data_IF_846523628533
#
_entry.id   IF_846523628533
#
_cell.length_a   1.000
_cell.length_b   1.000
_cell.length_c   1.000
_cell.angle_alpha   90.00
_cell.angle_beta   90.00
_cell.angle_gamma   90.00
#
_symmetry.space_group_name_H-M   'P 1'
#
loop_
_entity.id
_entity.type
_entity.pdbx_description
1 polymer ?
#
# COMPACT_ATOMS: atom_id res chain seq x y z
N UNK A 1 -67.98 -10.83 42.96
CA UNK A 1 -68.35 -9.88 41.90
C UNK A 1 -67.37 -8.73 42.37
N UNK A 2 -66.04 -8.54 42.27
CA UNK A 2 -65.30 -8.37 41.13
C UNK A 2 -63.70 -8.74 41.54
N UNK A 3 -63.26 -9.03 40.13
CA UNK A 3 -61.61 -9.56 39.73
C UNK A 3 -60.90 -8.67 40.74
N UNK A 4 -59.71 -9.70 40.94
CA UNK A 4 -57.97 -9.20 41.16
C UNK A 4 -57.41 -8.36 39.88
N UNK A 5 -56.47 -7.62 40.31
CA UNK A 5 -56.03 -6.82 38.79
C UNK A 5 -54.58 -7.13 39.43
N UNK A 6 -54.28 -8.58 38.96
CA UNK A 6 -52.82 -9.01 39.09
C UNK A 6 -52.10 -7.38 38.22
N UNK A 7 -50.85 -7.09 38.78
CA UNK A 7 -50.08 -6.37 38.78
C UNK A 7 -48.92 -7.25 38.11
N UNK A 8 -48.65 -7.42 36.89
CA UNK A 8 -48.08 -7.61 35.61
C UNK A 8 -46.68 -6.83 35.16
N UNK A 9 -45.85 -6.38 35.74
CA UNK A 9 -44.36 -5.42 35.51
C UNK A 9 -44.14 -6.01 34.17
N UNK A 10 -44.48 -6.45 32.82
CA UNK A 10 -43.62 -6.82 31.95
C UNK A 10 -42.60 -5.59 31.20
N UNK A 11 -41.87 -5.68 32.56
CA UNK A 11 -40.48 -5.02 31.99
C UNK A 11 -40.16 -5.42 30.69
N UNK A 12 -40.24 -4.91 29.16
CA UNK A 12 -40.02 -5.33 28.08
C UNK A 12 -37.96 -4.49 28.55
N UNK A 13 -37.57 -4.98 28.85
CA UNK A 13 -35.82 -4.65 28.90
C UNK A 13 -35.72 -4.97 27.39
N UNK A 14 -36.12 -3.55 26.66
CA UNK A 14 -35.52 -3.16 25.57
C UNK A 14 -34.33 -3.21 25.61
N UNK A 15 -33.28 -4.00 24.76
CA UNK A 15 -32.16 -3.84 24.22
C UNK A 15 -32.48 -2.63 23.63
N UNK A 16 -31.67 -1.62 24.34
CA UNK A 16 -30.84 -0.67 23.75
C UNK A 16 -29.87 -0.68 23.13
N UNK A 17 -30.31 -1.57 21.58
CA UNK A 17 -29.52 -1.54 20.30
C UNK A 17 -28.70 -0.04 20.56
N UNK A 18 -27.55 0.03 20.67
CA UNK A 18 -26.83 1.68 20.77
C UNK A 18 -27.55 1.64 19.37
N UNK A 19 -28.12 2.60 18.90
CA UNK A 19 -28.01 2.94 17.43
C UNK A 19 -27.05 4.06 17.16
N UNK A 20 -25.98 3.05 16.44
CA UNK A 20 -25.32 3.92 15.92
C UNK A 20 -24.97 5.16 15.45
N UNK A 21 -25.54 6.13 16.14
CA UNK A 21 -25.85 7.10 15.31
C UNK A 21 -25.27 7.79 14.77
N UNK A 22 -25.99 8.09 13.29
CA UNK A 22 -25.57 9.00 11.81
C UNK A 22 -24.77 10.18 12.71
N UNK A 23 -23.42 10.57 11.87
CA UNK A 23 -23.16 11.44 12.11
C UNK A 23 -23.39 13.09 12.28
N UNK A 24 -23.95 13.95 12.88
CA UNK A 24 -24.32 14.69 13.78
C UNK A 24 -24.46 15.85 12.41
N UNK A 25 -23.36 15.51 11.15
CA UNK A 25 -23.30 16.74 9.94
C UNK A 25 -23.76 15.82 8.50
N UNK A 26 -23.77 14.41 8.78
CA UNK A 26 -24.25 13.53 7.72
C UNK A 26 -25.68 13.58 7.75
N UNK A 27 -26.77 12.83 6.52
CA UNK A 27 -27.52 12.53 6.62
C UNK A 27 -27.36 10.60 5.73
N UNK A 28 -28.10 9.81 6.86
CA UNK A 28 -28.02 8.15 6.68
C UNK A 28 -29.53 7.45 6.13
N UNK A 29 -29.38 6.94 5.21
CA UNK A 29 -30.57 5.85 4.85
C UNK A 29 -29.90 4.49 4.89
N UNK A 30 -30.54 3.78 5.47
CA UNK A 30 -30.04 2.15 5.53
C UNK A 30 -28.36 1.87 6.36
N UNK A 31 -27.66 1.54 4.71
CA UNK A 31 -26.44 1.15 5.03
C UNK A 31 -25.39 2.47 4.24
N UNK A 32 -25.89 3.48 3.59
CA UNK A 32 -25.61 4.52 3.21
C UNK A 32 -24.98 5.89 3.65
N UNK A 33 -24.21 6.33 3.93
CA UNK A 33 -23.57 7.80 4.63
C UNK A 33 -23.72 8.95 3.57
N UNK A 34 -24.35 9.78 3.88
CA UNK A 34 -24.25 10.87 3.00
C UNK A 34 -23.64 12.32 3.61
N UNK A 35 -22.50 12.51 3.31
CA UNK A 35 -21.43 13.33 3.88
C UNK A 35 -21.13 14.89 3.00
N UNK A 36 -21.16 14.50 1.42
CA UNK A 36 -21.14 15.09 0.53
C UNK A 36 -21.58 16.66 0.88
N UNK A 37 -20.98 17.48 -0.31
CA UNK A 37 -21.21 18.94 -0.27
C UNK A 37 -21.73 19.66 1.75
N UNK A 38 -20.94 19.46 2.02
CA UNK A 38 -21.34 20.09 3.87
C UNK A 38 -20.33 20.94 4.07
N UNK A 39 -19.53 20.97 3.14
CA UNK A 39 -17.85 21.78 3.97
C UNK A 39 -16.74 21.47 4.87
N UNK A 40 -17.13 20.23 4.59
CA UNK A 40 -16.09 19.36 5.93
C UNK A 40 -15.22 19.77 5.23
N UNK A 41 -13.97 19.78 6.75
CA UNK A 41 -12.26 19.74 6.98
C UNK A 41 -12.40 18.40 7.04
N UNK A 42 -12.69 17.67 7.84
CA UNK A 42 -12.37 16.24 8.11
C UNK A 42 -13.49 15.24 7.48
N UNK A 43 -12.77 13.92 7.67
CA UNK A 43 -14.33 12.62 7.82
C UNK A 43 -14.77 12.89 9.15
N UNK A 44 -16.41 12.78 8.90
CA UNK A 44 -16.91 12.90 10.57
C UNK A 44 -16.23 11.74 11.52
N UNK A 45 -16.45 11.83 12.45
CA UNK A 45 -16.65 11.10 13.81
C UNK A 45 -17.75 9.97 13.29
N UNK A 46 -17.56 8.75 14.06
CA UNK A 46 -18.92 7.50 14.50
C UNK A 46 -19.73 7.24 13.40
N UNK A 47 -18.69 7.11 11.74
CA UNK A 47 -19.41 6.44 11.10
C UNK A 47 -19.70 5.29 11.33
N UNK A 48 -21.42 4.64 10.90
CA UNK A 48 -21.56 3.41 11.34
C UNK A 48 -20.73 2.29 10.90
N UNK A 49 -20.53 0.85 11.64
CA UNK A 49 -19.43 -0.05 10.93
C UNK A 49 -20.28 -0.65 9.94
N UNK A 50 -21.58 -0.69 9.86
CA UNK A 50 -22.23 -1.60 8.85
C UNK A 50 -22.65 -0.24 7.42
N UNK A 51 -21.78 0.51 7.45
CA UNK A 51 -22.07 1.41 6.21
C UNK A 51 -21.59 0.31 4.90
N UNK A 52 -22.41 0.99 3.96
CA UNK A 52 -21.74 0.11 2.37
C UNK A 52 -21.46 0.68 1.74
N UNK A 53 -22.00 2.64 1.30
CA UNK A 53 -21.63 3.33 0.75
C UNK A 53 -21.12 4.62 1.57
N UNK A 54 -20.12 5.71 1.43
CA UNK A 54 -19.52 6.75 1.94
C UNK A 54 -19.73 7.98 1.00
N UNK A 55 -20.13 8.27 0.94
CA UNK A 55 -20.54 9.90 0.29
C UNK A 55 -19.44 11.11 1.15
N UNK A 56 -18.30 11.50 0.90
CA UNK A 56 -17.53 12.27 1.10
C UNK A 56 -16.87 13.44 0.24
N UNK A 57 -17.24 13.40 -0.96
CA UNK A 57 -16.90 13.81 -2.39
C UNK A 57 -17.97 15.84 -2.17
N UNK A 58 -17.07 16.28 -2.74
CA UNK A 58 -17.37 17.89 -2.47
C UNK A 58 -17.12 18.23 -1.18
N UNK A 59 -16.20 18.41 -0.67
CA UNK A 59 -16.00 18.97 0.47
C UNK A 59 -14.77 19.64 0.50
N UNK A 60 -13.92 20.24 1.82
CA UNK A 60 -13.00 20.47 2.19
C UNK A 60 -11.89 19.79 2.31
N UNK A 61 -12.00 18.19 2.75
CA UNK A 61 -10.93 17.43 3.23
C UNK A 61 -9.67 17.52 2.67
N UNK A 62 -8.41 17.80 3.19
CA UNK A 62 -7.17 17.86 3.15
C UNK A 62 -5.78 16.52 3.50
N UNK A 63 -6.66 16.03 4.45
CA UNK A 63 -6.23 14.74 4.90
C UNK A 63 -6.69 13.83 5.57
N UNK A 64 -6.23 12.63 5.50
CA UNK A 64 -7.35 11.74 5.78
C UNK A 64 -6.43 10.76 7.06
N UNK A 65 -6.90 11.00 8.31
CA UNK A 65 -6.14 10.42 9.74
C UNK A 65 -5.89 9.08 9.32
N UNK A 66 -4.22 8.49 9.39
CA UNK A 66 -4.01 6.92 9.54
C UNK A 66 -5.46 6.19 10.45
N UNK A 67 -5.53 4.98 9.49
CA UNK A 67 -6.70 3.81 10.29
C UNK A 67 -8.43 5.34 10.34
N UNK A 68 -8.18 5.78 9.52
CA UNK A 68 -9.57 6.19 9.67
C UNK A 68 -10.76 6.03 8.94
N UNK A 69 -10.70 4.74 8.01
CA UNK A 69 -11.76 3.30 7.33
C UNK A 69 -11.12 2.44 8.11
N UNK A 70 -10.66 1.77 8.79
CA UNK A 70 -10.27 0.78 9.24
C UNK A 70 -11.37 -0.10 9.87
N UNK A 71 -12.28 0.48 11.07
CA UNK A 71 -13.41 -0.21 10.97
C UNK A 71 -14.75 -0.42 10.13
N UNK A 72 -15.00 0.31 8.65
CA UNK A 72 -15.74 0.27 7.87
C UNK A 72 -15.38 -0.99 6.85
N UNK A 73 -15.21 -2.19 7.39
CA UNK A 73 -14.99 -3.42 6.91
C UNK A 73 -15.42 -3.60 6.10
N UNK A 74 -17.45 -3.27 6.10
CA UNK A 74 -18.14 -3.86 5.08
C UNK A 74 -18.33 -2.58 4.01
N UNK A 75 -17.27 -1.92 4.09
CA UNK A 75 -17.28 -0.70 2.82
C UNK A 75 -17.19 -1.38 1.31
N UNK A 76 -18.21 -1.01 0.45
CA UNK A 76 -18.60 -1.27 -1.02
C UNK A 76 -18.35 -0.16 -1.98
N UNK A 77 -18.20 1.39 -0.99
CA UNK A 77 -17.94 2.24 -2.10
C UNK A 77 -17.44 3.43 -1.24
N UNK A 78 -16.46 4.07 -1.56
CA UNK A 78 -16.01 5.49 -0.81
C UNK A 78 -15.84 6.53 -1.73
N UNK A 79 -16.45 7.25 -1.71
CA UNK A 79 -16.64 8.44 -2.85
C UNK A 79 -15.73 9.90 -2.04
N UNK A 80 -14.48 9.87 -1.95
CA UNK A 80 -13.31 11.48 -2.02
C UNK A 80 -13.63 11.97 -2.78
N UNK A 81 -14.00 12.30 -3.87
CA UNK A 81 -13.52 13.38 -5.24
C UNK A 81 -14.17 14.41 -4.79
N UNK A 82 -13.09 15.29 -5.72
CA UNK A 82 -13.96 17.00 -5.23
C UNK A 82 -13.36 17.53 -3.75
N UNK A 83 -12.46 16.86 -3.08
CA UNK A 83 -11.40 17.38 -2.12
C UNK A 83 -10.30 18.10 -2.63
N UNK A 84 -9.85 18.25 -1.29
CA UNK A 84 -8.17 18.95 -1.53
C UNK A 84 -7.17 17.72 -1.05
N UNK A 85 -7.52 16.96 -0.93
CA UNK A 85 -6.37 15.06 -0.63
C UNK A 85 -5.06 15.76 -1.17
N UNK A 86 -3.65 16.08 0.13
CA UNK A 86 -2.47 16.53 -0.81
C UNK A 86 -1.81 15.23 -0.75
N UNK A 87 -2.41 14.43 0.24
CA UNK A 87 -1.74 12.53 0.02
C UNK A 87 -2.87 12.00 0.48
N UNK A 88 -2.05 10.70 0.69
CA UNK A 88 -3.01 9.71 1.20
C UNK A 88 -1.83 9.02 2.50
N UNK A 89 -3.22 8.67 3.97
CA UNK A 89 -1.64 8.07 4.68
C UNK A 89 -1.49 6.53 4.32
N UNK A 90 -0.65 5.97 4.45
CA UNK A 90 -0.09 4.73 4.51
C UNK A 90 -1.00 3.67 5.07
N UNK A 91 -1.59 2.72 4.06
CA UNK A 91 -2.13 1.75 4.33
C UNK A 91 -3.70 2.15 4.94
N UNK A 92 -3.96 3.50 4.44
CA UNK A 92 -5.50 4.10 5.02
C UNK A 92 -6.80 3.01 4.15
N UNK A 93 -6.14 2.39 3.13
CA UNK A 93 -7.63 1.85 2.58
C UNK A 93 -7.20 -0.29 3.06
N UNK A 94 -6.23 -0.82 3.73
CA UNK A 94 -5.84 -2.06 4.01
C UNK A 94 -7.08 -2.97 4.37
N UNK A 95 -7.68 -2.42 4.86
CA UNK A 95 -9.36 -2.84 5.79
C UNK A 95 -10.15 -2.70 4.85
N UNK A 96 -10.32 -2.06 3.60
CA UNK A 96 -11.31 -1.90 3.15
C UNK A 96 -11.36 -3.42 1.26
N UNK A 97 -11.58 -4.66 2.37
CA UNK A 97 -11.22 -5.67 0.99
C UNK A 97 -12.30 -5.99 0.47
N UNK A 98 -13.54 -5.22 0.84
CA UNK A 98 -15.06 -5.63 0.08
C UNK A 98 -15.65 -4.46 -0.95
N UNK A 99 -14.31 -3.70 -0.93
CA UNK A 99 -14.26 -2.17 -1.40
C UNK A 99 -14.41 -2.59 -3.28
N UNK A 100 -15.42 -2.07 -3.79
CA UNK A 100 -15.57 -2.24 -5.34
C UNK A 100 -15.39 -0.75 -6.20
N UNK A 101 -15.90 0.05 -5.75
CA UNK A 101 -15.81 1.60 -6.14
C UNK A 101 -14.59 2.33 -5.27
N UNK A 102 -13.92 2.99 -5.98
CA UNK A 102 -13.44 4.34 -5.19
C UNK A 102 -12.95 5.11 -6.45
N UNK A 103 -13.48 6.29 -5.18
CA UNK A 103 -13.35 7.63 -6.40
C UNK A 103 -12.50 8.60 -5.14
N UNK A 104 -11.39 9.24 -6.23
CA UNK A 104 -10.00 9.63 -5.83
C UNK A 104 -9.87 10.95 -6.40
N UNK A 105 -10.76 11.46 -7.85
CA UNK A 105 -10.37 12.73 -8.62
C UNK A 105 -10.90 13.59 -8.32
N UNK A 106 -10.15 14.77 -8.66
CA UNK A 106 -10.25 16.75 -8.67
C UNK A 106 -10.02 16.63 -7.39
N UNK A 107 -8.61 15.86 -7.01
CA UNK A 107 -7.96 15.80 -5.58
C UNK A 107 -6.39 17.02 -5.81
N UNK A 108 -5.71 16.75 -4.83
CA UNK A 108 -4.24 17.53 -4.69
C UNK A 108 -3.28 16.21 -5.44
N UNK A 109 -3.51 15.38 -5.08
CA UNK A 109 -2.33 13.95 -4.99
C UNK A 109 -1.18 14.31 -5.91
N UNK A 110 -0.22 13.82 -5.46
CA UNK A 110 1.53 13.78 -6.44
C UNK A 110 1.47 12.77 -6.78
N UNK A 111 1.49 11.64 -5.67
CA UNK A 111 1.73 10.14 -6.04
C UNK A 111 0.63 9.38 -5.12
N UNK A 112 0.44 7.91 -5.11
CA UNK A 112 -0.15 7.16 -4.29
C UNK A 112 0.96 6.18 -3.61
N UNK A 113 0.85 6.34 -1.79
CA UNK A 113 1.67 5.73 -1.42
C UNK A 113 1.67 4.01 -1.57
N UNK A 114 3.12 3.06 -1.57
CA UNK A 114 3.54 1.94 -1.88
C UNK A 114 2.34 1.04 -1.09
N UNK A 115 1.76 0.14 -2.32
CA UNK A 115 1.16 -0.64 -1.83
C UNK A 115 -0.36 -0.28 -0.96
N UNK A 116 -0.58 0.84 -1.23
CA UNK A 116 -1.79 1.43 -0.75
C UNK A 116 -3.61 0.90 -1.83
N UNK A 117 -3.33 0.19 -2.66
CA UNK A 117 -4.49 -0.49 -3.24
C UNK A 117 -4.19 -2.19 -3.49
N UNK A 118 -3.14 -2.85 -2.81
CA UNK A 118 -2.80 -4.08 -2.70
C UNK A 118 -4.13 -4.88 -2.21
N UNK A 119 -4.90 -4.34 -0.91
CA UNK A 119 -5.66 -5.32 -0.81
C UNK A 119 -6.80 -4.56 -1.03
N UNK A 120 -7.42 -4.21 -2.47
CA UNK A 120 -8.43 -3.51 -2.67
C UNK A 120 -8.85 -4.92 -3.75
N UNK A 121 -8.83 -5.99 -3.00
CA UNK A 121 -9.30 -7.22 -3.89
C UNK A 121 -10.34 -7.52 -4.85
N UNK A 122 -11.66 -6.62 -4.29
CA UNK A 122 -12.78 -6.88 -4.78
C UNK A 122 -12.87 -5.69 -5.78
N UNK A 123 -11.75 -4.69 -5.88
CA UNK A 123 -12.33 -3.56 -6.75
C UNK A 123 -12.66 -3.35 -8.20
N UNK A 124 -13.28 -3.10 -8.31
CA UNK A 124 -13.87 -2.75 -10.15
C UNK A 124 -14.02 -1.81 -10.73
N UNK A 125 -14.15 -0.47 -10.22
CA UNK A 125 -13.71 0.91 -10.50
C UNK A 125 -12.65 1.74 -9.59
N UNK A 126 -11.86 2.37 -10.62
CA UNK A 126 -11.04 3.55 -9.46
C UNK A 126 -10.83 4.73 -10.50
N UNK A 127 -11.29 5.68 -9.98
CA UNK A 127 -10.99 7.21 -10.65
C UNK A 127 -10.14 8.05 -9.76
N UNK A 128 -8.89 8.11 -10.76
CA UNK A 128 -7.57 9.05 -10.25
C UNK A 128 -7.27 10.51 -10.90
N UNK A 129 -8.47 10.72 -12.57
CA UNK A 129 -7.90 11.51 -13.21
C UNK A 129 -8.09 12.92 -12.19
N UNK A 130 -7.69 14.29 -12.60
CA UNK A 130 -7.97 15.67 -12.13
C UNK A 130 -7.06 15.81 -10.70
N UNK A 131 -6.10 14.81 -10.93
CA UNK A 131 -5.27 15.23 -9.71
C UNK A 131 -3.45 15.79 -10.48
N UNK A 132 -2.30 16.65 -9.41
CA UNK A 132 -1.65 16.57 -10.45
C UNK A 132 -0.26 16.42 -9.86
N UNK A 133 -0.57 14.30 -10.43
CA UNK A 133 0.18 13.19 -10.39
C UNK A 133 2.30 14.28 -10.86
N UNK A 134 2.62 13.99 -10.01
CA UNK A 134 4.01 14.55 -10.38
C UNK A 134 4.96 12.94 -10.42
N UNK A 135 5.16 13.10 -11.53
CA UNK A 135 5.88 11.66 -12.76
C UNK A 135 7.31 11.98 -12.97
N UNK A 136 7.75 12.90 -12.21
CA UNK A 136 9.37 12.94 -12.47
C UNK A 136 9.81 12.78 -11.03
N UNK A 137 9.12 12.63 -9.97
CA UNK A 137 9.79 12.12 -8.54
C UNK A 137 9.29 10.41 -8.88
N UNK A 138 10.05 9.50 -8.33
CA UNK A 138 10.03 8.39 -8.03
C UNK A 138 8.77 7.48 -7.32
N UNK A 139 8.13 8.12 -6.84
CA UNK A 139 7.10 7.69 -5.65
C UNK A 139 6.12 7.75 -6.52
N UNK A 140 5.95 7.88 -8.25
CA UNK A 140 4.81 7.71 -8.61
C UNK A 140 5.08 6.02 -9.67
N UNK A 141 6.18 5.54 -9.50
CA UNK A 141 6.53 4.42 -10.19
C UNK A 141 5.45 3.27 -9.27
N UNK A 142 4.83 3.39 -8.11
CA UNK A 142 4.00 2.37 -7.64
C UNK A 142 2.61 2.49 -8.21
N UNK A 143 2.02 3.63 -8.36
CA UNK A 143 0.63 3.92 -9.03
C UNK A 143 0.74 3.54 -10.75
N UNK A 144 2.29 4.07 -11.60
CA UNK A 144 2.17 3.60 -12.70
C UNK A 144 2.38 2.36 -12.69
N UNK A 145 2.89 1.00 -12.42
CA UNK A 145 2.73 -0.17 -12.13
C UNK A 145 1.27 -0.64 -11.84
N UNK A 146 1.14 0.08 -11.14
CA UNK A 146 -0.29 -0.91 -10.42
C UNK A 146 -1.13 -0.51 -11.89
N UNK A 147 -1.26 0.56 -12.27
CA UNK A 147 -2.54 0.98 -13.13
C UNK A 147 -1.96 0.71 -14.83
N UNK A 148 -0.22 0.11 -15.04
CA UNK A 148 -0.48 -0.81 -15.78
C UNK A 148 -0.97 -2.07 -15.89
N UNK A 149 -0.93 -3.17 -14.64
CA UNK A 149 -1.44 -4.15 -14.45
C UNK A 149 -2.88 -4.56 -14.41
N UNK A 150 -3.61 -3.11 -13.98
CA UNK A 150 -4.98 -3.25 -14.13
C UNK A 150 -5.61 -2.11 -15.16
N UNK A 151 -5.32 -2.33 -16.18
CA UNK A 151 -5.41 -1.68 -17.19
C UNK A 151 -6.76 -1.79 -17.29
N UNK A 152 -7.89 -2.87 -17.14
CA UNK A 152 -9.05 -2.93 -17.61
C UNK A 152 -9.92 -1.89 -16.44
N UNK A 153 -9.38 -2.09 -15.03
CA UNK A 153 -10.30 -1.07 -14.11
C UNK A 153 -9.67 -0.11 -14.15
N UNK A 154 -8.75 1.08 -14.67
CA UNK A 154 -8.05 2.02 -15.06
C UNK A 154 -8.83 2.65 -16.60
N UNK A 155 -9.04 1.43 -17.80
CA UNK A 155 -9.20 1.77 -18.86
C UNK A 155 -10.54 2.62 -19.14
N UNK A 156 -11.43 2.71 -18.07
CA UNK A 156 -12.55 3.61 -18.38
C UNK A 156 -11.81 5.17 -18.34
N UNK A 157 -10.68 5.59 -18.10
CA UNK A 157 -10.42 6.67 -17.90
C UNK A 157 -9.15 7.11 -18.31
N UNK A 158 -9.42 7.37 -19.67
CA UNK A 158 -8.17 8.28 -20.47
C UNK A 158 -7.94 9.66 -20.02
N UNK A 159 -7.87 9.76 -18.56
CA UNK A 159 -7.20 11.40 -18.05
C UNK A 159 -6.51 11.56 -16.95
N UNK A 160 -6.37 10.09 -16.23
CA UNK A 160 -4.92 10.03 -15.14
C UNK A 160 -3.23 10.35 -16.04
N UNK A 161 -3.28 11.59 -16.04
CA UNK A 161 -1.95 12.34 -16.87
C UNK A 161 -1.16 12.89 -15.88
N UNK A 162 0.31 13.29 -16.26
CA UNK A 162 1.39 13.69 -15.38
C UNK A 162 0.94 15.25 -15.11
N UNK A 163 1.52 15.61 -14.62
CA UNK A 163 0.95 17.19 -14.48
C UNK A 163 2.24 17.60 -15.28
N UNK A 164 1.77 18.70 -16.14
CA UNK A 164 2.51 19.65 -17.15
C UNK A 164 2.39 18.92 -18.67
N UNK A 165 3.12 17.35 -18.62
CA UNK A 165 3.37 16.99 -19.74
C UNK A 165 2.09 16.18 -20.55
N UNK A 166 1.26 16.17 -19.74
CA UNK A 166 -0.58 15.25 -20.24
C UNK A 166 -0.09 13.75 -20.30
N UNK A 167 1.38 13.37 -20.43
CA UNK A 167 1.43 12.00 -20.49
C UNK A 167 0.53 10.69 -19.60
N UNK A 168 0.42 9.82 -20.07
CA UNK A 168 -0.20 8.85 -19.33
C UNK A 168 0.35 8.47 -17.91
N UNK A 169 0.00 8.10 -16.97
CA UNK A 169 0.92 8.11 -15.71
C UNK A 169 1.34 6.58 -15.69
N UNK A 170 0.70 5.14 -16.28
CA UNK A 170 0.56 4.05 -16.64
C UNK A 170 1.68 4.08 -17.78
N UNK A 171 2.67 4.74 -18.88
CA UNK A 171 3.38 5.11 -19.24
C UNK A 171 4.57 5.75 -18.66
N UNK A 172 4.95 5.95 -17.43
CA UNK A 172 5.86 6.57 -16.84
C UNK A 172 6.84 5.21 -16.75
N UNK A 173 7.99 5.45 -16.89
CA UNK A 173 8.92 4.29 -16.84
C UNK A 173 9.94 4.73 -15.32
N UNK A 174 10.99 4.18 -14.58
CA UNK A 174 11.97 4.00 -13.78
C UNK A 174 12.88 4.95 -14.15
N UNK A 175 13.37 5.26 -15.28
CA UNK A 175 14.24 6.07 -16.15
C UNK A 175 13.84 7.08 -16.53
N UNK A 176 12.45 7.78 -16.80
CA UNK A 176 12.42 9.15 -16.18
C UNK A 176 11.78 9.55 -15.05
N UNK A 177 11.97 9.03 -13.96
CA UNK A 177 11.78 9.54 -12.33
C UNK A 177 13.41 9.62 -11.93
N UNK A 178 13.23 10.22 -10.56
CA UNK A 178 14.17 10.25 -9.87
C UNK A 178 13.76 10.78 -8.34
N UNK A 179 14.01 10.05 -7.21
CA UNK A 179 14.08 9.91 -5.88
C UNK A 179 14.49 11.35 -5.88
N UNK A 180 15.61 11.91 -6.64
CA UNK A 180 16.09 13.39 -6.12
C UNK A 180 15.14 14.79 -6.56
N UNK A 181 14.07 14.24 -7.50
CA UNK A 181 13.14 14.91 -7.77
C UNK A 181 11.65 14.94 -6.82
N UNK A 182 11.60 13.80 -5.69
CA UNK A 182 10.83 13.92 -5.02
C UNK A 182 10.78 14.92 -3.94
N UNK A 183 9.82 15.15 -3.34
CA UNK A 183 9.82 16.22 -1.81
C UNK A 183 10.00 15.87 -0.50
N UNK A 184 10.89 16.39 -0.13
CA UNK A 184 11.49 16.38 1.01
C UNK A 184 12.91 15.16 0.99
N UNK A 185 13.42 14.68 -0.63
CA UNK A 185 14.16 14.01 -0.48
C UNK A 185 16.27 14.39 0.43
N UNK A 186 16.42 14.09 0.99
CA UNK A 186 17.81 14.30 1.61
C UNK A 186 18.84 13.30 0.86
N UNK A 187 19.58 13.52 0.32
CA UNK A 187 20.66 12.99 -0.41
C UNK A 187 21.27 12.28 0.95
N UNK A 188 21.28 10.65 0.91
CA UNK A 188 22.42 9.55 1.92
C UNK A 188 23.63 10.18 1.35
N UNK A 189 24.57 10.95 1.60
CA UNK A 189 26.03 11.20 1.77
C UNK A 189 26.64 9.97 2.42
N UNK A 190 26.32 8.98 1.75
CA UNK A 190 27.47 7.94 2.16
C UNK A 190 28.72 8.25 1.94
N UNK A 191 29.48 8.88 3.03
CA UNK A 191 30.63 9.46 2.97
C UNK A 191 31.03 7.96 2.95
N UNK A 192 32.19 7.32 2.07
CA UNK A 192 33.20 6.47 2.29
C UNK A 192 34.22 6.61 3.12
N UNK A 193 33.58 5.55 4.31
CA UNK A 193 34.86 5.75 5.58
C UNK A 193 35.87 4.81 4.89
N UNK A 194 36.86 5.74 4.20
CA UNK A 194 37.99 4.99 4.44
C UNK A 194 38.44 4.63 5.73
N UNK A 195 38.04 3.68 6.55
CA UNK A 195 38.87 2.57 7.81
C UNK A 195 40.52 2.49 7.36
N UNK A 196 41.43 3.11 7.18
CA UNK A 196 42.47 2.90 7.56
C UNK A 196 42.59 1.83 8.40
N UNK A 197 43.38 0.87 7.59
CA UNK A 197 43.74 -0.78 8.78
C UNK A 197 44.84 -0.05 9.75
N UNK A 198 43.78 -0.19 11.06
CA UNK A 198 44.86 0.07 12.01
C UNK A 198 45.95 -1.08 11.92
N UNK A 199 47.13 -0.66 12.15
CA UNK A 199 48.41 -1.74 12.62
C UNK A 199 48.21 -2.44 13.62
N UNK A 200 47.50 -3.74 13.99
CA UNK A 200 47.83 -3.85 15.58
C UNK A 200 48.99 -4.60 15.65
N UNK A 201 49.66 -4.50 16.58
CA UNK A 201 51.07 -5.31 17.05
C UNK A 201 50.44 -6.63 16.92
N UNK A 202 51.22 -7.64 16.81
CA UNK A 202 50.74 -9.28 17.46
C UNK A 202 51.60 -9.23 18.91
N UNK A 203 51.11 -9.06 19.68
CA UNK A 203 51.56 -9.75 21.10
C UNK A 203 51.54 -11.41 21.31
N UNK A 204 52.67 -12.14 20.78
CA UNK A 204 52.94 -13.34 21.05
C UNK A 204 52.72 -13.96 22.80
N UNK A 205 51.59 -14.59 22.68
CA UNK A 205 50.70 -15.23 24.13
C UNK A 205 50.46 -17.06 23.63
N UNK A 206 50.94 -17.75 24.37
CA UNK A 206 50.98 -18.96 24.06
C UNK A 206 49.24 -20.02 24.60
N UNK A 207 49.38 -20.86 24.06
CA UNK A 207 47.89 -21.21 23.85
C UNK A 207 47.44 -22.21 25.48
N UNK A 208 46.18 -21.85 25.63
CA UNK A 208 45.31 -22.39 26.69
C UNK A 208 44.30 -23.71 25.98
N UNK A 209 43.53 -24.56 26.29
CA UNK A 209 43.21 -25.39 25.90
C UNK A 209 41.88 -25.30 25.67
N UNK A 210 41.32 -24.72 24.51
CA UNK A 210 39.74 -24.71 24.58
C UNK A 210 38.67 -26.11 24.52
N UNK A 211 37.80 -25.99 25.51
CA UNK A 211 36.64 -26.58 25.49
C UNK A 211 35.76 -26.63 24.32
N UNK A 212 35.44 -27.38 23.36
CA UNK A 212 34.63 -27.14 22.48
C UNK A 212 33.08 -27.58 22.68
N UNK A 213 32.27 -26.44 22.84
CA UNK A 213 30.83 -26.29 22.74
C UNK A 213 30.71 -25.61 21.12
N UNK A 214 30.11 -26.11 20.33
CA UNK A 214 30.31 -25.83 18.83
C UNK A 214 28.52 -24.77 19.35
N UNK A 215 28.47 -23.52 18.71
CA UNK A 215 27.62 -22.53 18.81
C UNK A 215 27.43 -22.13 16.78
N UNK A 216 26.49 -22.42 16.17
CA UNK A 216 26.15 -21.80 15.00
C UNK A 216 26.53 -21.00 14.21
N UNK A 217 27.76 -21.12 13.25
CA UNK A 217 27.95 -19.55 12.48
C UNK A 217 27.12 -19.21 11.92
N UNK A 218 26.61 -18.15 11.55
CA UNK A 218 25.90 -17.08 10.42
C UNK A 218 26.22 -17.57 9.14
N UNK A 219 25.79 -18.27 8.15
CA UNK A 219 26.39 -18.42 6.70
C UNK A 219 25.81 -17.21 6.11
N UNK A 220 26.26 -16.05 5.86
CA UNK A 220 25.86 -15.00 5.03
C UNK A 220 26.60 -14.16 4.29
N UNK A 221 27.48 -14.87 3.76
CA UNK A 221 28.12 -14.33 2.24
C UNK A 221 28.28 -14.99 0.98
N UNK A 222 26.75 -14.75 0.03
CA UNK A 222 26.54 -15.30 -1.40
C UNK A 222 26.92 -14.06 -2.01
N UNK A 223 28.28 -13.63 -2.54
CA UNK A 223 28.73 -12.63 -3.60
C UNK A 223 28.19 -13.26 -5.17
N UNK A 224 27.26 -12.94 -5.41
CA UNK A 224 27.79 -12.88 -7.27
C UNK A 224 28.42 -12.07 -7.50
N UNK A 225 29.72 -12.24 -7.64
CA UNK A 225 30.50 -11.54 -8.76
C UNK A 225 31.58 -12.11 -9.26
N UNK A 226 30.95 -13.02 -10.39
CA UNK A 226 32.02 -13.58 -11.50
C UNK A 226 31.04 -14.66 -12.51
N UNK A 227 30.73 -13.42 -13.35
CA UNK A 227 29.91 -13.66 -14.64
C UNK A 227 30.67 -12.46 -15.29
N UNK A 228 31.98 -12.52 -15.51
CA UNK A 228 33.00 -12.17 -17.04
C UNK A 228 33.55 -13.42 -17.61
N UNK A 229 33.07 -13.32 -18.78
CA UNK A 229 34.16 -13.81 -19.95
C UNK A 229 33.83 -14.93 -19.67
N UNK A 230 33.24 -15.28 -20.92
CA UNK A 230 33.19 -16.51 -22.03
C UNK A 230 32.43 -16.09 -22.94
N UNK A 231 32.91 -15.06 -23.82
CA UNK A 231 32.07 -15.27 -25.63
C UNK A 231 32.59 -16.18 -26.32
N UNK A 232 32.70 -16.87 -27.24
CA UNK A 232 33.24 -18.16 -28.22
C UNK A 232 32.68 -19.17 -27.67
N UNK A 233 31.69 -20.02 -28.21
CA UNK A 233 30.98 -20.98 -28.57
C UNK A 233 30.11 -21.17 -28.96
N UNK A 234 29.35 -21.09 -29.87
CA UNK A 234 28.03 -20.48 -30.23
C UNK A 234 27.07 -21.56 -29.84
N UNK A 235 26.45 -22.02 -28.59
CA UNK A 235 25.50 -21.84 -27.63
C UNK A 235 24.48 -21.05 -27.73
N UNK A 236 23.09 -21.89 -27.86
CA UNK A 236 22.32 -20.55 -27.48
C UNK A 236 21.08 -20.60 -25.73
N UNK A 237 21.69 -19.31 -25.03
CA UNK A 237 21.40 -19.62 -23.87
C UNK A 237 20.14 -19.13 -23.75
N UNK A 238 19.05 -20.26 -23.66
CA UNK A 238 17.95 -19.53 -23.42
C UNK A 238 17.22 -18.90 -21.98
N UNK A 239 16.28 -17.83 -22.43
CA UNK A 239 15.92 -17.23 -21.29
C UNK A 239 15.71 -17.74 -19.98
N UNK A 240 15.93 -17.01 -19.07
CA UNK A 240 15.60 -17.74 -17.61
C UNK A 240 13.79 -17.59 -17.25
N UNK A 241 13.47 -18.62 -17.41
CA UNK A 241 12.11 -19.31 -16.47
C UNK A 241 11.77 -19.56 -15.28
N UNK A 242 11.54 -18.68 -14.40
CA UNK A 242 11.13 -18.89 -12.88
C UNK A 242 10.10 -20.40 -13.15
N UNK A 243 10.31 -21.65 -13.17
CA UNK A 243 8.79 -22.31 -13.18
C UNK A 243 8.41 -22.86 -11.85
N UNK A 244 7.34 -22.48 -11.27
CA UNK A 244 6.65 -23.08 -10.44
C UNK A 244 6.69 -22.55 -8.78
N UNK A 245 5.04 -22.49 -8.39
CA UNK A 245 5.10 -22.16 -7.68
C UNK A 245 5.06 -22.52 -6.00
N UNK A 246 5.45 -21.87 -5.16
CA UNK A 246 5.16 -22.74 -3.46
C UNK A 246 4.83 -21.05 -2.83
N UNK A 247 3.21 -21.72 -2.10
CA UNK A 247 2.90 -20.82 -1.18
C UNK A 247 3.87 -20.16 -0.27
N UNK A 248 3.70 -18.59 0.06
CA UNK A 248 4.40 -17.90 0.72
C UNK A 248 3.29 -17.33 1.54
N UNK A 249 3.04 -17.98 3.29
CA UNK A 249 2.71 -17.75 4.33
C UNK A 249 3.45 -16.90 4.96
N UNK A 250 3.33 -15.38 5.12
CA UNK A 250 4.29 -14.39 6.11
C UNK A 250 5.82 -14.29 6.02
N UNK A 251 6.53 -13.16 5.38
CA UNK A 251 7.73 -12.52 6.04
C UNK A 251 8.64 -13.28 5.47
N UNK A 252 9.65 -12.49 4.74
CA UNK A 252 11.23 -12.51 4.09
C UNK A 252 11.34 -13.67 3.82
N UNK A 253 11.71 -14.19 2.37
CA UNK A 253 12.66 -14.31 1.53
C UNK A 253 12.03 -15.05 0.58
N UNK A 254 12.52 -14.40 -0.79
CA UNK A 254 12.37 -15.30 -2.23
C UNK A 254 13.78 -16.32 -2.64
N UNK A 255 13.63 -17.62 -1.77
CA UNK A 255 14.96 -18.31 -2.26
C UNK A 255 14.50 -18.87 -3.71
N UNK A 256 15.59 -19.03 -4.54
CA UNK A 256 15.69 -19.56 -6.19
C UNK A 256 15.86 -20.37 -6.04
N UNK A 257 15.72 -21.29 -6.19
CA UNK A 257 16.53 -23.03 -5.10
C UNK A 257 17.10 -23.61 -6.29
N UNK A 258 17.65 -23.73 -7.61
CA UNK A 258 18.66 -23.67 -8.56
C UNK A 258 19.09 -23.09 -9.46
N UNK A 259 20.55 -23.35 -9.36
CA UNK A 259 21.43 -22.78 -10.27
C UNK A 259 21.17 -24.20 -11.26
N UNK A 260 20.55 -23.77 -12.74
CA UNK A 260 21.23 -25.07 -13.83
C UNK A 260 21.84 -25.07 -14.43
N UNK A 261 22.41 -26.55 -14.30
CA UNK A 261 24.07 -26.42 -15.07
C UNK A 261 23.97 -26.72 -16.43
N UNK A 262 24.73 -25.68 -17.12
CA UNK A 262 25.09 -26.50 -18.09
C UNK A 262 25.43 -27.67 -18.73
N UNK A 263 23.85 -28.28 -19.40
CA UNK A 263 24.50 -29.74 -19.93
C UNK A 263 25.58 -29.96 -21.16
N UNK A 264 26.44 -30.17 -21.81
CA UNK A 264 27.44 -30.17 -23.05
C UNK A 264 26.43 -31.61 -23.35
N UNK A 265 26.07 -31.24 -24.84
CA UNK A 265 26.00 -32.61 -25.58
C UNK A 265 27.86 -32.47 -26.45
#
# INVERSE_FOLDING_TARGET
MWIKWIATLVAFGALVQSAVACPSQCSCSGTEVHCQKKSLASVPAGIPTTTQVLYLHVNQITKLEPGVFDRLVNLKELHLWGNQLLALSVGVFNKLTQLTHLSLYNNQLKSIPRGAFDNLKSLTHIWLYGNPWDCACSDILYLSHWANGHADIVQRMSLTTCSGTNTPVRAVTEASTSPSKCPGYVATTTTPTTTTPEFIPETTTSPQPVITTQKPKPLWNFNCTSIQERKNDGGDCGKPACTTLLNCANFLSCLCSTCALCRKR
#
